data_IF_051258167275
#
_entry.id   IF_051258167275
#
_cell.length_a   1.000
_cell.length_b   1.000
_cell.length_c   1.000
_cell.angle_alpha   90.00
_cell.angle_beta   90.00
_cell.angle_gamma   90.00
#
_symmetry.space_group_name_H-M   'P 1'
#
loop_
_entity.id
_entity.type
_entity.pdbx_description
1 polymer ?
#
# COMPACT_ATOMS: atom_id res chain seq x y z
N UNK A 1 16.91 -69.64 9.42
CA UNK A 1 17.88 -70.50 9.79
C UNK A 1 18.58 -69.73 8.86
N UNK A 2 20.38 -69.39 9.87
CA UNK A 2 21.93 -69.17 9.76
C UNK A 2 21.82 -68.04 8.89
N UNK A 3 22.43 -66.90 9.67
CA UNK A 3 23.72 -66.50 10.11
C UNK A 3 24.67 -66.71 9.35
N UNK A 4 25.71 -65.80 9.11
CA UNK A 4 27.04 -65.42 9.26
C UNK A 4 27.45 -64.10 9.28
N UNK A 5 28.26 -64.01 10.46
CA UNK A 5 29.36 -62.98 10.44
C UNK A 5 30.43 -63.00 9.48
N UNK A 6 31.00 -61.72 9.44
CA UNK A 6 32.19 -61.85 8.91
C UNK A 6 32.58 -60.44 9.27
N UNK A 7 33.60 -60.30 10.42
CA UNK A 7 34.53 -59.37 10.87
C UNK A 7 36.15 -59.16 9.70
N UNK A 8 36.32 -57.97 10.24
CA UNK A 8 37.71 -57.80 10.16
C UNK A 8 37.97 -56.25 8.91
N UNK A 9 38.93 -55.50 9.00
CA UNK A 9 40.13 -54.52 8.72
C UNK A 9 39.94 -53.47 8.84
N UNK A 10 40.47 -52.81 9.94
CA UNK A 10 41.17 -51.84 10.45
C UNK A 10 42.32 -51.36 9.83
N UNK A 11 42.33 -50.44 9.31
CA UNK A 11 43.26 -49.81 8.74
C UNK A 11 43.24 -47.70 8.82
N UNK A 12 44.18 -47.77 10.08
CA UNK A 12 44.56 -46.23 10.01
C UNK A 12 45.75 -45.57 9.32
N UNK A 13 44.72 -44.86 8.50
CA UNK A 13 45.68 -43.75 7.82
C UNK A 13 44.96 -42.35 8.43
N UNK A 14 46.52 -41.94 9.26
CA UNK A 14 46.32 -40.53 9.60
C UNK A 14 46.66 -39.41 8.24
N UNK A 15 45.85 -38.87 7.87
CA UNK A 15 45.86 -37.58 7.06
C UNK A 15 45.43 -36.19 7.84
N UNK A 16 46.67 -35.26 7.67
CA UNK A 16 46.82 -33.77 8.78
C UNK A 16 46.58 -33.29 7.58
N UNK A 17 45.34 -32.64 8.49
CA UNK A 17 44.43 -31.34 7.88
C UNK A 17 45.38 -29.98 8.06
N UNK A 18 45.43 -30.02 6.88
CA UNK A 18 45.44 -28.05 6.36
C UNK A 18 44.68 -27.17 6.79
N UNK A 19 44.76 -26.65 8.01
CA UNK A 19 43.61 -25.84 8.06
C UNK A 19 43.60 -24.72 6.65
N UNK A 20 42.04 -24.55 6.27
CA UNK A 20 41.90 -24.01 5.30
C UNK A 20 41.02 -22.57 6.51
N UNK A 21 41.63 -22.15 6.45
CA UNK A 21 41.05 -20.85 7.08
C UNK A 21 39.94 -19.74 6.46
N UNK A 22 38.73 -20.51 6.33
CA UNK A 22 37.61 -19.99 5.68
C UNK A 22 37.49 -17.98 6.86
N UNK A 23 37.89 -17.16 6.00
CA UNK A 23 37.53 -15.42 6.20
C UNK A 23 36.55 -15.57 5.53
N UNK A 24 35.51 -15.42 6.99
CA UNK A 24 34.38 -14.99 6.56
C UNK A 24 34.17 -13.38 6.69
N UNK A 25 34.02 -12.63 5.24
CA UNK A 25 33.99 -11.51 5.41
C UNK A 25 32.11 -11.35 5.46
N UNK A 26 32.16 -10.91 7.16
CA UNK A 26 30.95 -10.33 7.47
C UNK A 26 31.06 -9.09 6.62
N UNK A 27 30.12 -9.12 5.71
CA UNK A 27 29.75 -7.52 5.22
C UNK A 27 28.75 -7.04 5.97
N UNK A 28 29.29 -6.20 7.37
CA UNK A 28 29.24 -5.26 8.09
C UNK A 28 28.22 -3.96 6.99
N UNK A 29 27.24 -4.13 6.73
CA UNK A 29 26.31 -3.25 6.16
C UNK A 29 26.20 -2.16 7.20
N UNK A 30 26.71 -1.08 6.91
CA UNK A 30 26.64 0.19 7.31
C UNK A 30 25.91 0.81 6.66
N UNK A 31 24.90 0.68 7.07
CA UNK A 31 23.19 1.90 6.36
C UNK A 31 23.88 3.35 7.12
N UNK A 32 24.42 3.50 6.46
CA UNK A 32 24.79 5.42 6.53
C UNK A 32 23.79 5.82 6.89
N UNK A 33 23.09 6.36 8.08
CA UNK A 33 22.16 7.19 8.27
C UNK A 33 22.24 8.80 8.13
N UNK A 34 21.37 8.46 7.28
CA UNK A 34 20.87 9.95 6.37
C UNK A 34 21.24 11.50 7.06
N UNK A 35 21.69 12.01 6.93
CA UNK A 35 21.82 13.45 7.77
C UNK A 35 20.61 13.93 8.07
N UNK A 36 20.34 14.30 9.36
CA UNK A 36 19.47 14.86 10.23
C UNK A 36 19.14 16.04 9.38
N UNK A 37 18.39 16.20 8.28
CA UNK A 37 18.19 17.41 7.37
C UNK A 37 17.71 18.55 8.72
N UNK A 38 18.32 19.65 9.08
CA UNK A 38 18.23 20.39 9.42
C UNK A 38 16.55 21.03 8.95
N UNK A 39 15.85 21.52 10.16
CA UNK A 39 14.64 22.12 9.88
C UNK A 39 15.06 23.15 8.69
N UNK A 40 14.88 23.24 7.64
CA UNK A 40 14.59 24.49 6.79
C UNK A 40 12.97 24.72 6.65
N UNK A 41 12.75 25.94 6.98
CA UNK A 41 11.20 26.39 6.82
C UNK A 41 10.83 26.31 5.90
N UNK A 42 9.99 25.04 5.37
CA UNK A 42 9.77 23.97 4.42
C UNK A 42 8.79 24.73 4.27
N UNK A 43 9.09 25.23 2.52
CA UNK A 43 8.08 25.83 1.32
C UNK A 43 6.99 24.80 1.48
N UNK A 44 5.60 25.62 1.10
CA UNK A 44 4.73 25.18 1.06
C UNK A 44 4.86 23.55 -0.68
N UNK A 45 4.63 22.66 -0.58
CA UNK A 45 5.03 21.90 -1.54
C UNK A 45 3.95 20.95 -2.33
N UNK A 46 3.46 20.19 -2.90
CA UNK A 46 2.66 19.08 -3.49
C UNK A 46 2.56 18.43 -2.64
N UNK A 47 3.36 17.82 -1.97
CA UNK A 47 3.49 16.46 -1.02
C UNK A 47 2.37 17.40 0.48
N UNK A 48 2.40 18.54 0.60
CA UNK A 48 1.26 18.93 2.08
C UNK A 48 0.23 18.83 1.63
N UNK A 49 -0.66 19.22 2.87
CA UNK A 49 -2.05 19.74 2.84
C UNK A 49 -2.84 18.34 2.36
N UNK A 50 -2.30 17.21 2.59
CA UNK A 50 -3.37 15.88 2.55
C UNK A 50 -3.86 15.69 4.06
N UNK A 51 -4.86 16.60 4.76
CA UNK A 51 -5.34 16.61 6.01
C UNK A 51 -6.55 15.92 6.16
N UNK A 52 -7.48 15.55 4.83
CA UNK A 52 -8.76 14.84 5.03
C UNK A 52 -8.40 13.21 5.15
N UNK A 53 -8.53 12.51 5.87
CA UNK A 53 -8.00 11.14 6.70
C UNK A 53 -9.75 10.70 6.29
N UNK A 54 -9.44 9.48 5.38
CA UNK A 54 -10.63 8.73 5.06
C UNK A 54 -9.98 7.53 5.18
N UNK A 55 -10.84 6.05 5.85
CA UNK A 55 -10.84 5.07 6.13
C UNK A 55 -12.00 3.96 5.19
N UNK A 56 -11.72 3.43 4.45
CA UNK A 56 -12.43 2.08 3.27
C UNK A 56 -11.33 0.95 2.88
N UNK A 57 -12.50 -0.04 3.27
CA UNK A 57 -11.71 -1.28 2.41
C UNK A 57 -12.10 -1.30 0.87
N UNK A 58 -11.08 -1.80 -0.15
CA UNK A 58 -11.74 -1.51 -1.09
C UNK A 58 -12.05 -3.07 -1.80
N UNK A 59 -12.39 -3.27 -2.67
CA UNK A 59 -13.11 -4.48 -3.13
C UNK A 59 -12.85 -4.83 -4.72
N UNK A 60 -11.83 -5.97 -5.16
CA UNK A 60 -11.38 -5.64 -6.16
C UNK A 60 -12.04 -6.68 -6.90
N UNK A 61 -11.97 -6.86 -8.47
CA UNK A 61 -12.29 -7.83 -9.63
C UNK A 61 -12.60 -9.01 -9.42
N UNK A 62 -11.83 -9.75 -8.80
CA UNK A 62 -12.09 -10.87 -8.01
C UNK A 62 -12.96 -11.50 -7.16
N UNK A 63 -13.53 -10.29 -6.94
CA UNK A 63 -14.70 -9.66 -5.65
C UNK A 63 -14.20 -10.13 -3.76
N UNK A 64 -12.92 -9.93 -3.87
CA UNK A 64 -12.23 -10.14 -2.57
C UNK A 64 -11.96 -8.55 -2.43
N UNK A 65 -11.75 -8.58 -0.70
CA UNK A 65 -12.53 -7.29 -0.01
C UNK A 65 -10.81 -7.47 1.00
N UNK A 66 -9.98 -6.07 0.81
CA UNK A 66 -8.84 -5.64 1.45
C UNK A 66 -8.57 -4.89 1.99
N UNK A 67 -7.97 -4.27 2.69
CA UNK A 67 -7.89 -3.51 3.94
C UNK A 67 -8.34 -3.24 5.20
N UNK A 68 -8.65 -2.36 6.30
CA UNK A 68 -9.00 -1.08 5.14
C UNK A 68 -7.95 -0.60 5.18
N UNK A 69 -7.85 0.36 4.10
CA UNK A 69 -6.76 1.37 3.79
C UNK A 69 -7.10 2.44 4.45
N UNK A 70 -6.10 3.87 5.04
CA UNK A 70 -5.79 5.17 5.07
C UNK A 70 -5.55 6.15 4.14
N UNK A 71 -7.09 6.50 3.68
CA UNK A 71 -6.67 7.35 2.75
C UNK A 71 -6.47 9.03 3.46
N UNK A 72 -5.21 9.69 2.71
CA UNK A 72 -5.02 10.89 2.73
C UNK A 72 -5.24 11.87 1.77
N UNK A 73 -6.16 12.67 2.02
CA UNK A 73 -6.02 13.21 0.78
C UNK A 73 -6.54 15.15 1.03
N UNK A 74 -6.22 15.55 -0.51
CA UNK A 74 -6.61 16.78 -0.22
C UNK A 74 -7.19 17.57 -1.48
N UNK A 75 -8.12 18.71 -1.57
CA UNK A 75 -8.89 18.95 -2.77
C UNK A 75 -7.46 19.70 -4.06
N UNK A 76 -7.58 19.36 -5.29
CA UNK A 76 -6.65 19.77 -6.39
C UNK A 76 -7.10 20.79 -6.83
N UNK A 77 -8.26 20.70 -7.02
CA UNK A 77 -9.41 21.85 -7.75
C UNK A 77 -11.07 21.70 -7.22
N UNK A 78 -11.27 22.17 -7.52
CA UNK A 78 -13.17 22.35 -6.81
C UNK A 78 -13.47 21.24 -7.22
N UNK A 79 -13.29 20.40 -8.37
CA UNK A 79 -14.30 18.88 -8.91
C UNK A 79 -13.34 17.32 -8.48
N UNK A 80 -12.41 18.08 -7.46
CA UNK A 80 -11.36 17.05 -7.86
C UNK A 80 -10.38 16.59 -6.54
N UNK A 81 -11.09 16.01 -5.73
CA UNK A 81 -9.71 15.56 -4.22
C UNK A 81 -8.65 14.43 -4.90
N UNK A 82 -7.29 14.26 -4.50
CA UNK A 82 -6.31 13.77 -4.97
C UNK A 82 -6.05 12.55 -3.16
N UNK A 83 -5.92 11.84 -3.39
CA UNK A 83 -5.86 10.86 -2.03
C UNK A 83 -4.62 9.87 -2.36
N UNK A 84 -3.65 9.91 -0.88
CA UNK A 84 -2.71 8.96 -0.91
C UNK A 84 -3.30 8.11 -0.26
N UNK A 85 -2.69 6.38 -0.58
CA UNK A 85 -3.30 5.39 0.33
C UNK A 85 -2.36 4.55 0.93
N UNK A 86 -2.52 4.43 2.22
CA UNK A 86 -1.59 3.78 3.22
C UNK A 86 -2.15 2.41 3.98
N UNK A 87 -1.48 1.56 3.72
CA UNK A 87 -1.99 -0.06 4.48
C UNK A 87 -2.46 -0.20 6.36
N UNK A 88 -1.71 1.36 6.75
CA UNK A 88 -2.25 1.95 8.53
C UNK A 88 -1.29 3.15 8.53
N UNK A 89 -1.65 3.72 9.65
CA UNK A 89 -1.68 4.99 10.20
C UNK A 89 -0.17 4.95 10.56
N UNK A 90 0.82 4.05 10.50
CA UNK A 90 2.09 4.24 11.03
C UNK A 90 3.37 5.22 10.43
N UNK A 91 4.34 5.45 10.39
CA UNK A 91 4.81 6.88 9.94
C UNK A 91 6.07 6.18 9.03
N UNK A 92 6.12 4.67 9.03
CA UNK A 92 6.46 4.20 7.38
C UNK A 92 5.74 2.74 7.13
N UNK A 93 4.45 3.59 7.05
CA UNK A 93 3.43 2.86 6.29
C UNK A 93 3.43 2.32 4.70
N UNK A 94 3.25 1.79 4.17
CA UNK A 94 3.51 1.12 2.55
C UNK A 94 2.36 2.38 1.90
N UNK A 95 2.96 2.93 0.93
CA UNK A 95 1.65 3.58 -0.09
C UNK A 95 1.30 2.42 -0.63
N UNK A 96 0.52 2.24 -1.21
CA UNK A 96 -0.68 1.08 -1.94
C UNK A 96 -1.19 1.02 -2.79
N UNK A 97 -1.73 2.64 -2.89
CA UNK A 97 -2.95 3.74 -4.12
C UNK A 97 -2.66 4.28 -4.42
N UNK A 98 -3.13 5.09 -4.65
CA UNK A 98 -3.90 6.98 -5.05
C UNK A 98 -5.09 6.72 -6.37
N UNK A 99 -6.00 7.67 -5.10
CA UNK A 99 -7.07 7.60 -5.51
C UNK A 99 -7.48 9.05 -6.07
N UNK A 100 -8.55 9.38 -7.42
CA UNK A 100 -9.09 10.52 -7.40
C UNK A 100 -10.62 10.29 -6.67
N UNK A 101 -10.87 11.22 -6.36
CA UNK A 101 -12.80 11.71 -5.99
C UNK A 101 -12.83 12.52 -6.87
N UNK A 102 -13.59 12.18 -8.07
CA UNK A 102 -14.14 13.14 -8.97
C UNK A 102 -15.52 13.91 -9.44
N UNK A 103 -15.92 14.81 -9.16
CA UNK A 103 -17.44 15.26 -8.98
C UNK A 103 -18.01 14.88 -9.97
N UNK A 104 -19.15 14.09 -10.13
CA UNK A 104 -20.36 13.48 -10.58
C UNK A 104 -20.24 13.81 -11.75
N UNK A 105 -20.64 15.29 -11.77
CA UNK A 105 -20.66 16.29 -13.28
C UNK A 105 -19.41 16.00 -13.98
N UNK A 106 -17.98 15.87 -13.49
CA UNK A 106 -17.17 15.54 -14.90
C UNK A 106 -17.04 14.54 -14.76
N UNK A 107 -16.60 13.41 -14.28
CA UNK A 107 -16.60 11.68 -14.42
C UNK A 107 -17.77 11.40 -15.52
N UNK A 108 -18.78 11.11 -15.05
CA UNK A 108 -20.00 11.43 -15.78
C UNK A 108 -20.16 12.10 -17.44
N UNK A 109 -19.55 13.22 -17.24
CA UNK A 109 -19.93 14.14 -18.67
C UNK A 109 -18.38 13.56 -19.41
N UNK A 110 -17.21 13.33 -19.05
CA UNK A 110 -16.32 12.65 -19.47
C UNK A 110 -15.61 11.83 -19.96
N UNK A 111 -15.94 11.02 -18.58
CA UNK A 111 -15.82 9.34 -19.09
C UNK A 111 -16.76 8.47 -19.80
N UNK A 112 -16.23 7.48 -20.46
CA UNK A 112 -16.86 6.63 -21.24
C UNK A 112 -17.54 5.84 -20.58
N UNK A 113 -19.30 5.36 -20.94
CA UNK A 113 -19.38 4.44 -19.86
C UNK A 113 -19.08 3.37 -19.41
N UNK A 114 -18.52 2.86 -20.40
CA UNK A 114 -17.58 1.56 -20.47
C UNK A 114 -16.63 1.45 -19.72
N UNK A 115 -15.74 2.65 -19.61
CA UNK A 115 -14.70 2.86 -18.99
C UNK A 115 -15.08 3.27 -17.60
N UNK A 116 -15.86 4.18 -17.17
CA UNK A 116 -16.31 4.03 -15.60
C UNK A 116 -16.90 2.81 -15.54
N UNK A 117 -17.95 1.96 -15.63
CA UNK A 117 -18.05 0.72 -15.34
C UNK A 117 -16.95 -0.15 -15.11
N UNK A 118 -16.01 0.12 -15.58
CA UNK A 118 -14.37 -0.84 -15.29
C UNK A 118 -13.99 -0.57 -13.80
N UNK A 119 -13.84 0.79 -14.55
CA UNK A 119 -12.81 1.66 -13.27
C UNK A 119 -13.54 2.09 -12.25
N UNK A 120 -14.59 2.84 -12.00
CA UNK A 120 -14.75 4.02 -11.30
C UNK A 120 -15.93 3.09 -10.65
N UNK A 121 -16.00 3.64 -9.32
CA UNK A 121 -17.29 3.53 -8.46
C UNK A 121 -17.84 4.97 -7.95
N UNK A 122 -19.24 4.80 -7.07
CA UNK A 122 -19.69 5.81 -6.84
C UNK A 122 -19.53 5.31 -5.26
N UNK A 123 -19.22 6.81 -4.80
CA UNK A 123 -19.06 7.13 -3.24
C UNK A 123 -20.24 7.27 -2.36
N UNK A 124 -21.24 8.08 -2.81
CA UNK A 124 -22.65 7.88 -2.29
C UNK A 124 -23.04 6.69 -2.07
N UNK A 125 -22.99 5.45 -2.80
CA UNK A 125 -23.27 3.87 -2.22
C UNK A 125 -22.50 3.74 -1.21
N UNK A 126 -21.12 3.66 -1.08
CA UNK A 126 -20.29 3.25 -0.61
C UNK A 126 -20.58 4.02 0.87
N UNK A 127 -21.12 5.63 1.28
CA UNK A 127 -20.76 6.28 2.40
C UNK A 127 -22.13 5.55 2.84
N UNK A 128 -23.02 5.78 2.08
CA UNK A 128 -24.58 4.71 2.18
C UNK A 128 -24.55 3.83 3.12
N UNK A 129 -23.56 2.68 2.63
CA UNK A 129 -23.18 1.48 3.53
C UNK A 129 -22.57 1.44 4.72
N UNK A 130 -21.68 2.69 4.77
CA UNK A 130 -21.42 2.76 5.89
C UNK A 130 -19.60 2.06 5.90
N UNK A 131 -19.23 1.85 4.83
CA UNK A 131 -17.77 1.38 4.62
C UNK A 131 -17.45 2.18 4.28
N UNK A 132 -17.34 3.09 4.07
CA UNK A 132 -16.09 4.94 4.41
C UNK A 132 -16.17 5.90 5.86
N UNK A 133 -15.44 5.45 6.48
CA UNK A 133 -15.32 6.56 7.85
C UNK A 133 -14.75 7.72 7.46
N UNK A 134 -15.06 8.54 8.02
CA UNK A 134 -14.04 10.09 7.81
C UNK A 134 -13.39 10.51 9.05
N UNK A 135 -12.41 10.53 9.60
CA UNK A 135 -11.50 10.18 10.65
C UNK A 135 -11.09 11.48 10.51
N UNK A 136 -10.55 11.22 12.14
CA UNK A 136 -9.32 12.58 12.85
C UNK A 136 -10.39 13.89 12.72
N UNK A 137 -11.68 14.31 13.04
CA UNK A 137 -12.49 15.08 12.50
C UNK A 137 -13.98 15.41 13.64
N UNK A 138 -14.52 16.21 14.06
CA UNK A 138 -15.58 15.98 15.21
C UNK A 138 -16.69 15.66 13.74
N UNK A 139 -17.49 15.05 14.30
CA UNK A 139 -18.56 14.17 13.77
C UNK A 139 -19.28 15.36 12.92
N UNK A 140 -19.57 16.27 13.14
CA UNK A 140 -20.53 17.19 12.48
C UNK A 140 -19.73 17.86 10.71
N UNK A 141 -18.58 17.54 11.08
CA UNK A 141 -17.55 18.26 10.06
C UNK A 141 -17.15 16.46 9.25
N UNK A 142 -17.47 15.71 9.92
CA UNK A 142 -17.10 14.23 9.19
C UNK A 142 -18.35 14.19 8.21
N UNK A 143 -19.80 14.56 8.79
CA UNK A 143 -20.88 14.24 8.00
C UNK A 143 -20.64 15.33 6.75
N UNK A 144 -20.48 16.80 6.99
CA UNK A 144 -20.03 17.34 5.99
C UNK A 144 -19.32 16.79 4.78
N UNK A 145 -18.01 16.70 4.97
CA UNK A 145 -17.32 16.01 4.07
C UNK A 145 -17.85 14.35 3.42
N UNK A 146 -18.28 14.02 4.15
CA UNK A 146 -19.14 12.69 3.43
C UNK A 146 -19.88 13.15 2.67
N UNK A 147 -20.55 14.04 3.26
CA UNK A 147 -22.08 14.97 1.68
C UNK A 147 -21.09 15.40 0.55
N UNK A 148 -20.07 15.94 0.94
CA UNK A 148 -19.31 16.00 -0.45
C UNK A 148 -18.53 15.02 -1.07
N UNK A 149 -18.34 13.73 -0.60
CA UNK A 149 -17.89 12.62 -1.54
C UNK A 149 -18.55 12.16 -1.76
N UNK A 150 -19.74 11.96 -1.22
CA UNK A 150 -21.40 11.27 -2.06
C UNK A 150 -21.62 11.89 -3.47
N UNK A 151 -20.90 13.09 -3.92
CA UNK A 151 -21.20 13.73 -5.15
C UNK A 151 -20.16 13.53 -5.89
N UNK A 152 -18.83 12.51 -5.59
CA UNK A 152 -17.91 12.23 -6.70
C UNK A 152 -18.41 10.37 -6.79
N UNK A 153 -17.20 10.78 -8.13
CA UNK A 153 -17.12 8.88 -8.14
C UNK A 153 -15.79 8.70 -8.05
N UNK A 154 -15.16 7.44 -7.59
CA UNK A 154 -13.94 7.16 -7.40
C UNK A 154 -12.98 6.18 -8.52
N UNK A 155 -11.72 6.94 -8.35
CA UNK A 155 -11.25 5.46 -9.37
C UNK A 155 -9.85 5.64 -8.17
N UNK A 156 -9.47 4.05 -8.52
CA UNK A 156 -8.41 3.76 -7.75
C UNK A 156 -7.39 3.23 -8.68
N UNK A 157 -6.00 3.19 -8.43
CA UNK A 157 -4.57 2.90 -9.05
C UNK A 157 -4.19 2.31 -8.21
N UNK A 158 -4.46 1.18 -8.01
CA UNK A 158 -3.40 0.13 -6.67
C UNK A 158 -2.01 -0.17 -7.59
N UNK A 159 -1.22 0.14 -6.43
CA UNK A 159 0.09 0.28 -7.26
C UNK A 159 0.86 -1.01 -6.59
N UNK A 160 0.90 -1.62 -5.72
CA UNK A 160 1.44 -2.23 -4.87
C UNK A 160 0.72 -3.62 -4.74
N UNK A 161 0.53 -4.82 -5.29
CA UNK A 161 -0.18 -6.22 -5.27
C UNK A 161 0.07 -6.34 -3.96
N UNK A 162 -1.23 -6.95 -3.33
CA UNK A 162 -0.76 -7.73 -1.94
C UNK A 162 0.00 -8.87 -1.34
N UNK A 163 0.20 -8.63 -0.82
CA UNK A 163 1.82 -9.74 -0.37
C UNK A 163 3.17 -9.39 -1.37
N UNK A 164 2.75 -8.54 -2.11
CA UNK A 164 4.00 -8.62 -3.01
C UNK A 164 5.27 -7.91 -2.20
N UNK A 165 6.93 -8.59 -2.49
CA UNK A 165 7.51 -7.58 -1.92
C UNK A 165 7.96 -6.62 -2.19
N UNK A 166 7.70 -6.28 -4.01
CA UNK A 166 7.87 -4.91 -4.53
C UNK A 166 6.88 -4.49 -6.06
N UNK A 167 6.59 -3.77 -6.07
CA UNK A 167 5.91 -3.14 -7.25
C UNK A 167 6.48 -3.84 -8.28
N UNK A 168 5.50 -4.51 -8.87
CA UNK A 168 5.70 -5.51 -10.18
C UNK A 168 4.98 -4.41 -11.31
N UNK A 169 4.79 -3.45 -11.55
CA UNK A 169 4.38 -2.48 -13.00
C UNK A 169 3.09 -2.77 -13.38
N UNK A 170 2.30 -3.94 -12.48
CA UNK A 170 1.03 -3.95 -12.81
C UNK A 170 0.20 -2.89 -12.14
N UNK A 171 -1.08 -2.21 -12.82
CA UNK A 171 -1.70 -1.72 -11.57
C UNK A 171 -3.37 -1.98 -11.22
N UNK A 172 -3.79 -2.30 -10.71
CA UNK A 172 -5.03 -3.00 -10.17
C UNK A 172 -6.20 -1.76 -9.98
N UNK A 173 -7.71 -1.87 -10.54
CA UNK A 173 -8.21 -0.84 -10.11
C UNK A 173 -9.60 -1.43 -9.21
N UNK A 174 -9.52 -1.11 -7.99
CA UNK A 174 -10.59 -1.95 -6.61
C UNK A 174 -11.59 -1.10 -6.99
N UNK A 175 -12.59 -1.53 -6.26
CA UNK A 175 -13.92 -0.77 -6.90
C UNK A 175 -14.77 -0.77 -5.13
#
# INVERSE_FOLDING_TARGET
MRSAIAMIGLCAAALTAAGCAETSHEMKSTAAAAPAAAAAKAMPTPAQGYTIHVMAPHKFEDGTVHGPYHHYCKPISPEILQCLLFESTDSNALLTDIEYFVAKSVSRAHVPLETWNKYYHDHEVEIATGRVQILDMPDAQAKEVAAVAAKTDGIIFHLWPDGAKAPNGEVGHPQ
#
